data_IF_240930883744
#
_entry.id   IF_240930883744
#
_cell.length_a   1.000
_cell.length_b   1.000
_cell.length_c   1.000
_cell.angle_alpha   90.00
_cell.angle_beta   90.00
_cell.angle_gamma   90.00
#
_symmetry.space_group_name_H-M   'P 1'
#
loop_
_entity.id
_entity.type
_entity.pdbx_description
1 polymer ?
#
# COMPACT_ATOMS: atom_id res chain seq x y z
N UNK A 1 -26.74 20.73 2.87
CA UNK A 1 -25.82 20.23 2.18
C UNK A 1 -25.11 19.16 1.96
N UNK A 2 -25.05 18.03 0.75
CA UNK A 2 -24.37 16.50 1.31
C UNK A 2 -23.10 17.27 0.68
N UNK A 3 -21.86 16.30 1.72
CA UNK A 3 -20.68 16.72 1.16
C UNK A 3 -20.65 15.14 0.06
N UNK A 4 -19.84 15.25 -1.12
CA UNK A 4 -19.55 13.85 -1.79
C UNK A 4 -18.05 13.77 -1.32
N UNK A 5 -17.55 12.37 -1.39
CA UNK A 5 -16.04 11.71 -1.41
C UNK A 5 -15.67 11.09 -3.06
N UNK A 6 -14.53 11.83 -3.80
CA UNK A 6 -14.71 11.09 -5.04
C UNK A 6 -12.87 10.68 -4.63
N UNK A 7 -13.01 9.37 -5.30
CA UNK A 7 -11.53 8.51 -5.12
C UNK A 7 -10.48 8.63 -6.45
N UNK A 8 -9.74 9.47 -6.27
CA UNK A 8 -8.75 10.01 -7.09
C UNK A 8 -7.32 8.82 -7.86
N UNK A 9 -6.97 8.59 -6.79
CA UNK A 9 -6.13 7.55 -6.70
C UNK A 9 -5.82 6.50 -5.60
N UNK A 10 -5.55 5.24 -6.42
CA UNK A 10 -5.12 4.53 -4.70
C UNK A 10 -3.75 3.52 -5.34
N UNK A 11 -3.00 3.48 -4.48
CA UNK A 11 -1.93 2.93 -4.10
C UNK A 11 -1.52 1.84 -3.13
N UNK A 12 -1.15 0.68 -3.50
CA UNK A 12 -0.36 -0.91 -2.43
C UNK A 12 1.07 0.07 -2.03
N UNK A 13 1.12 0.11 -0.55
CA UNK A 13 2.76 -0.37 -0.34
C UNK A 13 2.92 -1.19 0.28
N UNK A 14 4.28 -1.62 0.29
CA UNK A 14 4.74 -3.03 0.94
C UNK A 14 5.88 -2.51 1.83
N UNK A 15 5.96 -2.67 3.09
CA UNK A 15 7.60 -2.63 4.12
C UNK A 15 8.31 -3.77 3.09
N UNK A 16 9.54 -3.27 2.92
CA UNK A 16 10.65 -4.58 2.52
C UNK A 16 11.69 -4.18 2.86
N UNK A 17 12.24 -5.23 3.86
CA UNK A 17 13.92 -5.13 4.26
C UNK A 17 14.68 -4.58 3.57
N UNK A 18 15.48 -2.82 3.72
CA UNK A 18 16.29 -3.03 3.22
C UNK A 18 18.50 -3.34 3.93
N UNK A 19 17.85 -3.03 4.87
CA UNK A 19 19.42 -3.07 5.56
C UNK A 19 19.41 -3.81 7.06
N UNK A 20 20.24 -4.04 8.12
CA UNK A 20 19.83 -4.01 9.52
C UNK A 20 20.83 -2.58 9.67
N UNK A 21 20.26 -2.10 10.57
CA UNK A 21 21.23 -0.98 11.61
C UNK A 21 22.17 -1.75 12.53
N UNK A 22 22.61 -0.52 13.21
CA UNK A 22 24.15 -0.80 14.48
C UNK A 22 23.94 -1.92 14.90
N UNK A 23 22.55 -1.86 15.34
CA UNK A 23 22.09 -2.90 16.56
C UNK A 23 21.69 -4.31 16.07
N UNK A 24 21.65 -3.93 14.74
CA UNK A 24 21.08 -5.53 14.21
C UNK A 24 19.63 -5.56 13.71
N UNK A 25 18.78 -3.90 13.94
CA UNK A 25 17.67 -3.70 13.90
C UNK A 25 17.26 -3.84 12.60
N UNK A 26 15.86 -4.79 11.93
CA UNK A 26 15.34 -4.43 10.41
C UNK A 26 15.18 -2.83 10.35
N UNK A 27 15.83 -2.00 9.07
CA UNK A 27 15.49 -1.13 8.36
C UNK A 27 15.00 -1.46 7.45
N UNK A 28 13.22 -1.01 7.05
CA UNK A 28 12.51 -1.05 5.98
C UNK A 28 12.27 -0.11 5.07
N UNK A 29 11.86 -0.08 4.22
CA UNK A 29 11.72 1.11 2.90
C UNK A 29 10.24 0.18 2.40
N UNK A 30 9.60 1.23 1.75
CA UNK A 30 8.39 1.02 1.05
C UNK A 30 8.35 0.77 -0.53
N UNK A 31 8.28 -0.19 -1.14
CA UNK A 31 8.11 -0.82 -2.44
C UNK A 31 6.46 -0.33 -2.99
N UNK A 32 6.44 0.68 -3.79
CA UNK A 32 5.10 1.23 -3.66
C UNK A 32 4.09 1.09 -5.27
N UNK A 33 3.25 0.37 -5.13
CA UNK A 33 2.74 0.15 -6.31
C UNK A 33 1.46 1.00 -6.79
N UNK A 34 1.71 1.82 -7.92
CA UNK A 34 0.60 3.16 -7.76
C UNK A 34 -0.40 2.56 -8.99
N UNK A 35 -1.36 3.13 -9.40
CA UNK A 35 -2.33 2.72 -10.05
C UNK A 35 -3.33 1.51 -9.83
N UNK A 36 -3.54 1.05 -8.58
CA UNK A 36 -4.39 0.77 -8.48
C UNK A 36 -5.94 0.75 -8.64
N UNK A 37 -7.07 -0.01 -9.04
CA UNK A 37 -8.11 0.50 -9.17
C UNK A 37 -9.07 0.94 -8.46
N UNK A 38 -9.59 2.03 -8.39
CA UNK A 38 -10.46 3.04 -7.39
C UNK A 38 -11.40 2.15 -6.76
N UNK A 39 -11.96 0.97 -7.34
CA UNK A 39 -13.04 0.20 -6.73
C UNK A 39 -12.52 -1.41 -6.63
N UNK A 40 -10.99 -1.34 -6.46
CA UNK A 40 -10.82 -2.14 -6.07
C UNK A 40 -11.16 -2.92 -4.65
N UNK A 41 -11.55 -4.40 -4.38
CA UNK A 41 -12.06 -4.77 -3.02
C UNK A 41 -10.77 -5.15 -1.87
N UNK A 42 -10.90 -4.50 -0.93
CA UNK A 42 -9.36 -4.89 -0.19
C UNK A 42 -9.10 -6.34 -0.04
N UNK A 43 -10.16 -7.50 -0.12
CA UNK A 43 -9.56 -9.01 -0.50
C UNK A 43 -8.75 -8.57 -1.55
N UNK A 44 -9.24 -8.86 -2.59
CA UNK A 44 -8.24 -8.37 -3.62
C UNK A 44 -6.84 -7.69 -3.79
N UNK A 45 -6.91 -6.65 -3.23
CA UNK A 45 -5.88 -6.07 -2.88
C UNK A 45 -4.90 -6.90 -1.95
N UNK A 46 -5.10 -7.10 -0.84
CA UNK A 46 -4.88 -8.34 -0.14
C UNK A 46 -4.38 -9.14 -0.55
N UNK A 47 -4.72 -10.30 -1.72
CA UNK A 47 -4.57 -11.47 -2.17
C UNK A 47 -3.03 -11.23 -3.01
N UNK A 48 -3.12 -10.17 -3.65
CA UNK A 48 -2.13 -9.59 -4.23
C UNK A 48 -0.90 -9.56 -3.82
N UNK A 49 -1.07 -8.74 -2.70
CA UNK A 49 0.12 -8.14 -1.57
C UNK A 49 0.64 -9.35 -0.89
N UNK A 50 0.35 -10.34 -0.79
CA UNK A 50 0.82 -11.53 0.04
C UNK A 50 0.71 -12.57 -1.05
N UNK A 51 0.65 -12.49 -2.12
CA UNK A 51 1.32 -13.15 -3.33
C UNK A 51 2.36 -12.77 -3.84
N UNK A 52 2.70 -11.12 -3.98
CA UNK A 52 3.48 -10.82 -4.49
C UNK A 52 5.07 -10.42 -2.95
N UNK A 53 4.66 -10.80 -1.60
CA UNK A 53 5.54 -11.04 -0.61
C UNK A 53 5.82 -12.19 -0.53
N UNK A 54 5.44 -13.69 -1.01
CA UNK A 54 5.78 -14.89 -1.45
C UNK A 54 6.90 -15.23 -2.11
N UNK A 55 6.72 -13.75 -3.25
CA UNK A 55 7.90 -13.69 -4.28
C UNK A 55 9.19 -13.17 -3.98
N UNK A 56 9.32 -12.14 -3.07
CA UNK A 56 10.39 -11.37 -2.48
C UNK A 56 11.35 -12.38 -1.67
N UNK A 57 12.87 -12.15 -2.44
CA UNK A 57 14.03 -12.17 -1.32
C UNK A 57 14.19 -12.05 -0.27
N UNK A 58 13.69 -10.17 0.01
CA UNK A 58 14.00 -9.63 1.25
C UNK A 58 12.76 -10.08 2.19
N UNK A 59 13.13 -9.94 3.09
CA UNK A 59 11.78 -10.32 4.17
C UNK A 59 11.23 -8.73 4.16
N UNK A 60 9.69 -8.82 4.46
CA UNK A 60 8.70 -7.90 4.24
C UNK A 60 7.87 -7.51 5.78
N UNK A 61 6.96 -7.11 6.02
CA UNK A 61 6.41 -6.87 7.43
C UNK A 61 5.23 -6.13 6.41
N UNK A 62 4.54 -5.04 7.01
CA UNK A 62 3.06 -4.69 6.34
C UNK A 62 3.08 -4.05 5.24
N UNK A 63 2.01 -4.24 4.62
CA UNK A 63 1.16 -3.65 3.34
C UNK A 63 0.17 -2.46 4.04
N UNK A 64 -0.13 -1.86 3.18
CA UNK A 64 -1.36 -1.15 3.56
C UNK A 64 -1.54 0.02 1.50
N UNK A 65 -2.74 -0.09 1.88
CA UNK A 65 -3.51 1.14 0.69
C UNK A 65 -3.60 2.46 1.03
N UNK A 66 -2.78 3.67 -0.19
CA UNK A 66 -2.95 5.09 0.55
C UNK A 66 -3.64 4.82 -1.03
N UNK A 67 -4.62 5.80 -0.11
CA UNK A 67 -5.97 6.51 -0.98
C UNK A 67 -5.82 7.84 -0.84
N UNK A 68 -6.01 8.82 -2.20
CA UNK A 68 -5.91 10.31 -2.29
C UNK A 68 -7.96 10.35 -2.65
N UNK A 69 -8.35 11.36 -2.11
CA UNK A 69 -9.75 11.91 -2.78
C UNK A 69 -10.46 12.80 -2.48
N UNK A 70 -10.83 13.28 -3.22
CA UNK A 70 -11.31 14.87 -3.60
C UNK A 70 -12.35 15.37 -2.82
N UNK A 71 -13.00 16.05 -1.83
CA UNK A 71 -14.35 16.27 -1.56
C UNK A 71 -14.84 17.63 -1.97
N UNK A 72 -16.12 17.40 -2.20
CA UNK A 72 -17.12 18.53 -2.77
C UNK A 72 -18.20 18.64 -2.26
N UNK A 73 -18.72 19.59 -1.76
CA UNK A 73 -20.12 20.10 -1.37
C UNK A 73 -20.53 20.91 -2.27
N UNK A 74 -22.66 20.53 -2.49
CA UNK A 74 -22.84 20.67 -3.39
C UNK A 74 -24.39 21.06 -2.54
#
# INVERSE_FOLDING_TARGET
MAVTKTIDSVSLSIEVQKALDKAGDPIYTKKTFSGIKTDATPENVYAVADAIKGVMEANTRDYFINESSSLANA
#
